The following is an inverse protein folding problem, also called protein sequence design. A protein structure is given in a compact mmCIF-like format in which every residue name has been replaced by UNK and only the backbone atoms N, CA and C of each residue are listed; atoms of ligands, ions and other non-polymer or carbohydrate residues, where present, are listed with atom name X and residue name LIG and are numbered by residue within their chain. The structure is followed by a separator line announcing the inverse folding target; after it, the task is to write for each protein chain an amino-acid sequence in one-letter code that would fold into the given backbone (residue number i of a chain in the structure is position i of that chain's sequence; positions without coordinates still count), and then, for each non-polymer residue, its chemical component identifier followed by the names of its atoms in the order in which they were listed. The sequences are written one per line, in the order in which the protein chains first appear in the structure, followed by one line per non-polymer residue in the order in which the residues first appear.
data_IF_563556538023
#
_entry.id   IF_563556538023
#
_cell.length_a   1.000
_cell.length_b   1.000
_cell.length_c   1.000
_cell.angle_alpha   90.00
_cell.angle_beta   90.00
_cell.angle_gamma   90.00
#
_symmetry.space_group_name_H-M   'P 1'
#
loop_
_entity.id
_entity.type
_entity.pdbx_description
1 polymer ?
#
# COMPACT_ATOMS: atom_id res chain seq x y z
N UNK A 1 29.91 4.26 0.15
CA UNK A 1 28.68 3.55 -0.86
C UNK A 1 28.18 5.09 -1.18
N UNK A 2 28.66 5.23 -2.54
CA UNK A 2 27.33 6.79 -2.48
C UNK A 2 26.15 7.08 -2.55
N UNK A 3 25.89 8.52 -2.76
CA UNK A 3 24.18 8.13 -2.14
C UNK A 3 23.32 7.83 -3.63
N UNK A 4 23.73 7.41 -4.73
CA UNK A 4 22.86 6.85 -5.93
C UNK A 4 23.11 5.06 -5.22
N UNK A 5 24.20 4.61 -4.99
CA UNK A 5 24.16 3.16 -4.79
C UNK A 5 22.94 2.81 -3.51
N UNK A 6 23.18 3.55 -2.52
CA UNK A 6 22.42 3.82 -1.30
C UNK A 6 20.69 4.19 -1.82
N UNK A 7 20.16 4.77 -2.92
CA UNK A 7 19.40 4.80 -3.13
C UNK A 7 17.88 4.17 -4.61
N UNK A 8 19.36 3.06 -5.22
CA UNK A 8 18.65 2.54 -6.08
C UNK A 8 19.73 1.52 -6.41
N UNK A 9 20.51 1.13 -5.49
CA UNK A 9 20.86 -0.41 -5.86
C UNK A 9 19.83 -1.27 -6.15
N UNK A 10 19.82 -2.19 -6.87
CA UNK A 10 19.52 -3.83 -7.45
C UNK A 10 19.24 -4.72 -6.41
N UNK A 11 21.08 -4.62 -5.46
CA UNK A 11 21.35 -5.89 -4.87
C UNK A 11 20.34 -5.87 -3.26
N UNK A 12 19.80 -6.85 -3.08
CA UNK A 12 19.13 -6.92 -1.48
C UNK A 12 19.65 -6.23 -0.84
N UNK A 13 19.49 -5.74 0.80
CA UNK A 13 20.69 -5.22 1.72
C UNK A 13 19.74 -5.86 2.83
N UNK A 14 20.20 -5.77 3.62
CA UNK A 14 19.25 -5.82 4.99
C UNK A 14 18.14 -5.10 5.59
N UNK A 15 17.05 -5.90 5.51
CA UNK A 15 15.56 -4.77 5.70
C UNK A 15 16.32 -3.78 7.20
N UNK A 16 15.15 -2.33 6.68
CA UNK A 16 15.51 -1.89 8.09
C UNK A 16 15.01 -2.43 9.52
N UNK A 17 15.92 -1.89 10.41
CA UNK A 17 15.78 -2.71 11.97
C UNK A 17 14.49 -1.85 12.66
N UNK A 18 13.31 -2.66 12.66
CA UNK A 18 12.11 -2.42 13.58
C UNK A 18 12.41 -1.89 15.21
N UNK A 19 13.20 -0.12 15.37
CA UNK A 19 13.25 -0.39 17.03
C UNK A 19 12.48 0.59 17.00
N UNK A 20 12.36 0.98 18.20
CA UNK A 20 11.98 2.34 19.29
C UNK A 20 11.69 3.85 18.05
N UNK A 21 13.07 4.34 17.36
CA UNK A 21 12.79 5.09 16.74
C UNK A 21 12.17 4.87 15.42
N UNK A 22 12.37 3.71 14.94
CA UNK A 22 11.16 3.67 13.45
C UNK A 22 9.48 3.56 14.05
N UNK A 23 9.57 3.09 15.29
CA UNK A 23 7.93 3.23 15.47
C UNK A 23 7.36 4.74 16.00
N UNK A 24 8.26 5.40 16.89
CA UNK A 24 8.23 6.48 17.39
C UNK A 24 7.92 7.21 16.08
N UNK A 25 8.75 7.65 15.05
CA UNK A 25 8.68 8.24 13.77
C UNK A 25 7.76 7.91 12.79
N UNK A 26 7.55 6.78 12.53
CA UNK A 26 6.35 6.27 11.75
C UNK A 26 5.16 6.64 12.50
N UNK A 27 4.87 6.48 13.70
CA UNK A 27 3.11 7.00 14.09
C UNK A 27 3.28 8.40 14.52
N UNK A 28 4.08 9.25 14.63
CA UNK A 28 4.33 10.62 14.45
C UNK A 28 3.51 11.16 13.40
N UNK A 29 4.51 10.30 12.42
CA UNK A 29 3.82 10.69 11.00
C UNK A 29 2.59 10.65 10.76
N UNK A 30 1.83 9.20 10.94
CA UNK A 30 0.97 8.29 11.31
C UNK A 30 -0.46 9.33 11.86
N UNK A 31 -0.36 9.39 12.70
CA UNK A 31 -0.92 10.51 13.52
C UNK A 31 -0.99 11.99 12.91
N UNK A 32 -0.14 12.45 12.42
CA UNK A 32 0.19 14.05 11.42
C UNK A 32 -0.37 13.86 10.42
N UNK A 33 -0.90 12.71 9.79
CA UNK A 33 -1.50 12.49 8.42
C UNK A 33 -2.83 12.57 8.97
N UNK A 34 -3.44 11.85 9.78
CA UNK A 34 -4.58 11.91 10.51
C UNK A 34 -5.09 12.99 10.51
N UNK A 35 -4.50 13.97 11.17
CA UNK A 35 -4.49 15.15 11.31
C UNK A 35 -4.21 16.14 10.60
N UNK A 36 -3.95 16.32 9.67
CA UNK A 36 -4.12 17.22 8.66
C UNK A 36 -5.10 16.41 7.60
N UNK A 37 -5.69 15.33 7.56
CA UNK A 37 -6.53 14.77 6.63
C UNK A 37 -7.50 15.49 7.90
N UNK A 38 -7.97 14.97 8.35
CA UNK A 38 -9.07 15.55 9.06
C UNK A 38 -9.39 17.08 9.15
N UNK A 39 -8.08 17.67 10.00
CA UNK A 39 -8.48 19.33 9.90
C UNK A 39 -8.84 20.22 8.57
N UNK A 40 -7.84 19.38 7.49
CA UNK A 40 -7.65 20.18 6.18
C UNK A 40 -8.39 19.91 5.26
N UNK A 41 -9.57 18.59 5.22
CA UNK A 41 -10.14 17.83 4.49
C UNK A 41 -10.80 18.38 3.02
N UNK A 42 -11.37 19.69 3.46
CA UNK A 42 -11.94 20.66 2.09
C UNK A 42 -10.88 21.51 2.05
N UNK A 43 -9.57 21.42 2.15
CA UNK A 43 -8.15 22.09 1.73
C UNK A 43 -8.00 21.43 0.34
N UNK A 44 -7.80 22.46 -0.92
CA UNK A 44 -7.87 21.77 -2.07
C UNK A 44 -5.87 21.37 -2.06
N UNK A 45 -5.45 22.42 -1.57
CA UNK A 45 -3.85 22.65 -1.54
C UNK A 45 -3.50 21.24 -0.59
N UNK A 46 -4.06 20.92 0.61
CA UNK A 46 -3.61 19.62 1.12
C UNK A 46 -4.33 18.15 0.19
N UNK A 47 -5.40 18.35 -0.62
CA UNK A 47 -6.18 17.02 -1.50
C UNK A 47 -4.59 17.24 -2.19
N UNK A 48 -4.15 18.09 -3.25
CA UNK A 48 -3.36 17.77 -3.90
C UNK A 48 -2.00 16.89 -3.48
N UNK A 49 -1.88 17.91 -2.44
CA UNK A 49 -0.64 18.03 -1.85
C UNK A 49 -0.37 16.21 -1.70
N UNK A 50 -1.47 15.75 -0.91
CA UNK A 50 -1.41 14.00 -1.07
C UNK A 50 -1.03 12.96 -2.05
N UNK A 51 -2.44 13.91 -3.33
CA UNK A 51 -2.21 13.01 -4.42
C UNK A 51 -0.86 13.35 -5.12
N UNK A 52 0.12 14.31 -5.44
CA UNK A 52 1.44 14.77 -5.60
C UNK A 52 2.64 13.50 -5.21
N UNK A 53 2.69 13.96 -3.80
CA UNK A 53 3.30 12.77 -2.70
C UNK A 53 3.15 11.17 -3.43
N UNK A 54 1.50 10.51 -3.65
CA UNK A 54 1.16 9.52 -4.17
C UNK A 54 1.60 9.27 -5.86
N UNK A 55 1.37 9.69 -6.39
CA UNK A 55 2.23 10.33 -7.77
C UNK A 55 3.32 10.01 -8.23
N UNK A 56 4.04 10.99 -7.01
CA UNK A 56 5.57 10.93 -7.54
C UNK A 56 6.30 9.65 -6.97
N UNK A 57 5.70 9.24 -5.52
CA UNK A 57 6.20 7.72 -5.38
C UNK A 57 5.95 6.53 -6.32
N UNK A 58 4.56 6.27 -6.67
CA UNK A 58 4.18 5.76 -7.84
C UNK A 58 5.37 5.16 -8.80
N UNK A 59 5.07 6.68 -9.32
CA UNK A 59 6.00 7.03 -10.90
C UNK A 59 7.34 6.77 -10.41
N UNK A 60 8.28 6.99 -9.69
CA UNK A 60 9.55 6.70 -8.75
C UNK A 60 10.33 4.78 -8.88
N UNK A 61 8.90 4.17 -8.25
CA UNK A 61 8.99 3.32 -8.20
C UNK A 61 9.00 2.12 -9.21
N UNK A 62 7.74 2.90 -9.64
CA UNK A 62 7.65 1.50 -11.48
C UNK A 62 8.57 2.21 -12.22
N UNK A 63 9.47 3.35 -12.19
CA UNK A 63 10.40 3.59 -13.13
C UNK A 63 11.01 2.87 -12.55
N UNK A 64 11.81 2.66 -11.30
CA UNK A 64 12.63 1.93 -10.67
C UNK A 64 13.23 0.54 -11.27
N UNK A 65 11.71 -0.10 -11.24
CA UNK A 65 11.10 -1.68 -11.13
C UNK A 65 11.12 -1.74 -13.08
N UNK A 66 10.53 -0.82 -13.72
CA UNK A 66 11.08 -1.02 -15.51
C UNK A 66 12.44 -0.51 -15.61
N UNK A 67 13.22 0.29 -15.53
CA UNK A 67 14.89 0.67 -15.92
C UNK A 67 15.86 -0.44 -15.50
N UNK A 68 15.53 -1.34 -14.05
CA UNK A 68 16.18 -2.49 -13.84
C UNK A 68 15.49 -3.67 -14.32
N UNK A 69 14.41 -3.94 -14.97
CA UNK A 69 14.04 -4.97 -15.21
C UNK A 69 13.48 -6.31 -14.31
N UNK A 70 12.83 -5.95 -13.44
CA UNK A 70 12.33 -6.46 -12.45
C UNK A 70 11.49 -7.82 -12.67
N UNK A 71 11.57 -8.78 -12.47
CA UNK A 71 10.31 -10.29 -12.44
C UNK A 71 9.08 -9.97 -12.57
N UNK A 72 8.06 -9.67 -13.23
CA UNK A 72 6.61 -10.41 -13.07
C UNK A 72 6.17 -10.49 -11.58
N UNK A 73 7.08 -11.40 -10.95
CA UNK A 73 6.72 -11.98 -9.63
C UNK A 73 7.07 -10.71 -8.36
N UNK A 74 7.97 -9.58 -8.80
CA UNK A 74 8.00 -8.61 -7.63
C UNK A 74 7.37 -7.10 -7.98
N UNK A 75 7.47 -6.96 -9.81
CA UNK A 75 7.50 -5.68 -10.05
C UNK A 75 5.55 -5.45 -9.95
N UNK A 76 4.71 -5.94 -10.32
CA UNK A 76 3.51 -5.91 -10.44
C UNK A 76 2.58 -5.27 -9.06
N UNK A 77 1.75 -4.28 -9.76
CA UNK A 77 0.61 -3.66 -8.51
C UNK A 77 -0.34 -4.03 -7.64
N UNK A 78 0.51 -5.72 -7.43
CA UNK A 78 -1.12 -6.67 -7.13
C UNK A 78 -1.09 -6.45 -4.90
N UNK A 79 0.27 -5.99 -4.77
CA UNK A 79 -0.08 -6.34 -3.12
C UNK A 79 -1.53 -5.23 -2.80
N UNK A 80 -2.02 -5.52 -1.49
CA UNK A 80 -3.58 -4.70 -1.94
C UNK A 80 -3.49 -3.26 -1.38
N UNK A 81 -2.60 -2.72 -0.56
CA UNK A 81 -2.48 -1.19 -0.69
C UNK A 81 -1.67 -0.14 -1.84
N UNK A 82 -0.57 -1.28 -2.59
CA UNK A 82 -0.27 -0.87 -3.68
C UNK A 82 -1.53 -0.55 -4.96
N UNK A 83 -2.57 -1.64 -4.93
CA UNK A 83 -3.91 -1.11 -6.13
C UNK A 83 -4.72 -0.17 -5.47
N UNK A 84 -4.94 -0.40 -4.22
CA UNK A 84 -5.59 1.38 -3.37
C UNK A 84 -5.09 2.46 -3.42
N UNK A 85 -3.81 2.17 -3.64
CA UNK A 85 -2.79 3.73 -3.77
C UNK A 85 -3.23 4.19 -5.52
N UNK A 86 -3.26 3.01 -6.62
CA UNK A 86 -3.62 3.66 -8.03
C UNK A 86 -5.15 4.05 -8.08
N UNK A 87 -6.17 2.72 -7.30
CA UNK A 87 -7.67 3.58 -7.01
C UNK A 87 -7.98 4.55 -6.80
N UNK A 88 -7.62 4.89 -5.45
CA UNK A 88 -7.81 5.92 -4.73
C UNK A 88 -7.55 7.22 -5.68
N UNK A 89 -6.04 7.13 -6.20
CA UNK A 89 -5.87 8.18 -6.86
C UNK A 89 -6.51 8.82 -8.11
N UNK A 90 -6.18 7.44 -8.81
CA UNK A 90 -6.91 7.51 -10.57
C UNK A 90 -8.44 7.43 -10.60
N UNK A 91 -9.13 6.80 -10.11
CA UNK A 91 -10.69 6.53 -10.07
C UNK A 91 -11.42 7.80 -9.90
N UNK A 92 -11.50 8.50 -10.79
CA UNK A 92 -12.38 9.97 -10.56
C UNK A 92 -14.10 9.66 -9.71
N UNK A 93 -14.87 10.61 -9.09
CA UNK A 93 -16.18 10.55 -8.52
C UNK A 93 -15.74 9.59 -7.34
N UNK A 94 -17.33 9.54 -6.69
CA UNK A 94 -17.85 8.61 -5.81
C UNK A 94 -18.43 7.22 -6.26
N UNK A 95 -17.92 5.71 -6.00
CA UNK A 95 -18.13 5.04 -6.17
C UNK A 95 -17.93 3.96 -5.40
N UNK A 96 -18.50 2.99 -5.27
CA UNK A 96 -18.74 1.76 -4.06
C UNK A 96 -17.04 0.79 -4.34
N UNK A 97 -16.54 0.80 -5.19
CA UNK A 97 -15.17 0.46 -5.58
C UNK A 97 -13.78 1.50 -4.96
N UNK A 98 -14.52 2.96 -5.20
CA UNK A 98 -13.49 3.67 -4.75
C UNK A 98 -13.17 3.69 -3.27
N UNK A 99 -14.44 3.94 -2.74
CA UNK A 99 -15.10 3.80 -1.26
C UNK A 99 -14.54 2.67 -0.60
N UNK A 100 -14.18 1.26 -1.34
CA UNK A 100 -13.94 -0.04 -0.99
C UNK A 100 -12.58 -0.23 -0.91
N UNK A 101 -11.81 0.68 -1.60
CA UNK A 101 -10.23 1.21 -1.81
C UNK A 101 -9.81 2.09 -0.90
N UNK A 102 -10.48 2.74 -0.43
CA UNK A 102 -10.25 4.16 0.48
C UNK A 102 -10.14 3.40 1.82
N UNK A 103 -11.35 2.60 2.16
CA UNK A 103 -11.49 2.20 3.41
C UNK A 103 -10.25 0.62 3.73
N UNK A 104 -10.18 -0.03 2.54
CA UNK A 104 -8.80 -0.50 2.62
C UNK A 104 -7.21 0.16 2.59
N UNK A 105 -7.44 0.84 2.28
CA UNK A 105 -5.75 1.79 2.43
C UNK A 105 -6.11 2.35 3.74
N UNK A 106 -6.97 3.14 4.24
CA UNK A 106 -7.03 3.48 5.65
C UNK A 106 -6.72 2.23 6.66
N UNK A 107 -7.38 1.35 6.44
CA UNK A 107 -7.13 0.21 7.78
C UNK A 107 -5.33 -0.69 7.23
N UNK A 108 -4.96 -0.82 6.06
CA UNK A 108 -4.14 -1.01 5.41
C UNK A 108 -2.76 -0.34 5.84
N UNK A 109 -2.77 0.82 5.41
CA UNK A 109 -2.11 1.47 5.88
C UNK A 109 -1.47 1.50 7.73
N UNK A 110 -2.69 1.61 8.16
CA UNK A 110 -1.82 1.08 9.73
C UNK A 110 -1.51 0.01 10.00
N UNK A 111 -2.17 -1.33 9.41
CA UNK A 111 -1.82 -2.77 9.79
C UNK A 111 0.09 -2.67 8.99
N UNK A 112 0.68 -1.58 7.81
CA UNK A 112 1.64 -1.57 7.44
C UNK A 112 2.62 -1.20 8.23
N UNK A 113 2.34 -0.34 9.07
CA UNK A 113 3.34 0.67 9.85
C UNK A 113 2.97 -0.29 11.38
N UNK A 114 2.23 -0.77 11.94
CA UNK A 114 1.79 -2.02 12.97
C UNK A 114 2.69 -3.03 12.80
N UNK A 115 2.46 -3.63 11.76
CA UNK A 115 3.63 -4.75 11.28
C UNK A 115 4.17 -5.10 10.23
N UNK A 116 5.44 -3.65 9.86
CA UNK A 116 5.96 -3.82 8.63
C UNK A 116 6.63 -4.67 7.87
N UNK A 117 6.69 -5.02 6.57
CA UNK A 117 6.87 -6.06 6.06
C UNK A 117 7.56 -5.68 4.37
N UNK A 118 8.01 -4.61 4.77
CA UNK A 118 9.09 -4.17 3.40
C UNK A 118 9.74 -5.18 2.72
N UNK A 119 10.08 -4.76 1.42
CA UNK A 119 11.27 -5.58 0.79
C UNK A 119 12.72 -5.14 1.43
N UNK A 120 13.67 -6.22 1.18
CA UNK A 120 14.69 -6.23 1.78
C UNK A 120 15.87 -5.10 1.30
N UNK A 121 16.03 -3.91 1.47
CA UNK A 121 16.73 -3.00 1.49
C UNK A 121 16.83 -1.66 2.57
N UNK A 122 17.93 -1.55 3.13
CA UNK A 122 18.23 -0.76 3.78
C UNK A 122 17.83 0.95 3.54
N UNK A 123 17.47 1.77 4.59
CA UNK A 123 17.07 3.18 4.32
C UNK A 123 18.59 4.25 3.41
N UNK A 124 18.52 4.79 2.72
CA UNK A 124 17.22 5.44 2.48
C UNK A 124 17.04 4.87 0.92
N UNK A 125 16.85 3.54 0.87
CA UNK A 125 16.31 3.40 -0.42
C UNK A 125 15.09 3.09 -1.07
N UNK A 126 14.99 3.51 -2.30
CA UNK A 126 13.69 4.12 -3.14
C UNK A 126 12.45 2.96 -2.33
N UNK A 127 12.43 1.89 -2.58
CA UNK A 127 11.50 0.89 -1.70
C UNK A 127 11.45 0.92 -0.15
N UNK A 128 12.03 1.97 0.55
CA UNK A 128 11.90 1.95 2.29
C UNK A 128 11.01 3.39 1.74
N UNK A 129 11.64 4.12 0.66
CA UNK A 129 10.94 5.77 1.14
C UNK A 129 9.90 5.53 0.38
N UNK A 130 9.24 4.95 -0.55
CA UNK A 130 8.16 4.57 -1.43
C UNK A 130 7.03 3.72 -0.40
N UNK A 131 7.85 2.93 0.65
CA UNK A 131 7.04 1.90 1.76
C UNK A 131 6.20 3.47 2.20
N UNK A 132 7.27 4.60 3.08
CA UNK A 132 6.41 5.03 4.18
C UNK A 132 5.70 6.30 3.38
N UNK A 133 6.43 6.51 2.18
CA UNK A 133 5.59 8.17 1.26
C UNK A 133 4.45 7.15 0.94
N UNK A 134 4.51 6.13 0.61
CA UNK A 134 3.19 5.87 -0.24
C UNK A 134 2.34 5.33 0.73
N UNK A 135 2.15 4.85 1.69
CA UNK A 135 1.47 4.30 2.87
C UNK A 135 0.79 6.08 3.60
N UNK A 136 1.91 6.88 3.77
CA UNK A 136 1.10 7.81 4.49
C UNK A 136 0.25 8.76 3.25
N UNK A 137 0.49 9.09 2.35
CA UNK A 137 -0.01 9.05 0.97
C UNK A 137 -1.53 8.83 0.83
N UNK A 138 -1.65 7.09 0.81
CA UNK A 138 -2.42 6.65 0.73
C UNK A 138 -3.39 6.53 1.84
N UNK A 139 -3.39 7.22 2.82
CA UNK A 139 -3.65 7.08 4.33
C UNK A 139 -4.43 8.35 4.44
N UNK A 140 -3.60 9.71 4.23
CA UNK A 140 -4.15 11.32 3.54
C UNK A 140 -4.96 10.86 2.51
N UNK A 141 -4.90 10.27 1.27
CA UNK A 141 -6.36 10.83 0.18
C UNK A 141 -6.98 9.46 0.59
N UNK A 142 -7.16 8.67 1.53
CA UNK A 142 -8.55 7.65 1.74
C UNK A 142 -8.85 8.41 2.53
N UNK A 143 -8.33 8.80 3.76
CA UNK A 143 -9.41 9.55 5.03
C UNK A 143 -10.03 11.04 4.48
N UNK A 144 -9.05 11.86 3.45
CA UNK A 144 -9.79 12.64 2.73
C UNK A 144 -11.32 12.51 1.95
N UNK A 145 -10.68 11.03 1.17
CA UNK A 145 -12.53 10.59 0.57
C UNK A 145 -13.50 10.16 1.60
N UNK A 146 -13.18 9.49 2.46
CA UNK A 146 -14.03 8.93 3.42
C UNK A 146 -14.62 9.82 3.69
N UNK A 147 -14.27 10.81 4.75
CA UNK A 147 -14.69 11.57 5.35
C UNK A 147 -15.29 12.86 4.57
N UNK A 148 -15.50 12.92 3.32
CA UNK A 148 -15.83 14.03 2.70
C UNK A 148 -16.97 13.23 1.20
N UNK A 149 -16.87 11.87 1.47
CA UNK A 149 -17.68 10.86 0.92
C UNK A 149 -18.16 9.97 0.93
N UNK A 150 -17.99 8.91 1.93
CA UNK A 150 -18.75 8.34 2.37
C UNK A 150 -19.77 7.75 2.41
N UNK A 151 -20.49 6.86 2.06
CA UNK A 151 -21.87 6.39 1.79
C UNK A 151 -22.04 5.04 2.09
N UNK A 152 -22.43 5.14 3.93
CA UNK A 152 -23.07 3.38 3.92
C UNK A 152 -24.02 2.77 3.14
N UNK A 153 -24.65 3.22 1.80
CA UNK A 153 -25.50 2.71 1.38
C UNK A 153 -24.64 2.03 0.12
N UNK A 154 -23.73 2.61 -0.37
CA UNK A 154 -22.58 2.02 -1.50
C UNK A 154 -22.41 1.42 -1.13
N UNK A 155 -21.88 0.59 0.16
CA UNK A 155 -20.59 -0.44 0.64
C UNK A 155 -21.55 -1.36 1.66
N UNK A 156 -22.24 -2.06 1.70
CA UNK A 156 -22.32 -2.97 2.54
C UNK A 156 -21.42 -4.55 2.66
N UNK A 157 -21.95 -4.97 4.24
CA UNK A 157 -21.03 -6.01 4.36
C UNK A 157 -20.64 -6.73 3.45
N UNK A 158 -21.97 -7.25 2.65
CA UNK A 158 -22.00 -8.26 1.31
C UNK A 158 -21.30 -7.89 0.32
N UNK A 159 -20.81 -6.70 0.11
CA UNK A 159 -20.32 -6.02 -0.91
C UNK A 159 -18.98 -5.81 -0.79
N UNK A 160 -18.37 -5.28 0.65
CA UNK A 160 -16.96 -5.80 0.97
C UNK A 160 -16.89 -7.50 0.88
N UNK A 161 -17.53 -8.52 1.46
CA UNK A 161 -16.58 -9.66 1.09
C UNK A 161 -16.53 -9.96 -0.33
N UNK A 162 -17.87 -9.47 -1.08
CA UNK A 162 -17.73 -10.14 -3.02
C UNK A 162 -16.46 -9.66 -3.01
N UNK A 163 -16.21 -7.68 -2.99
CA UNK A 163 -14.68 -7.34 -3.17
C UNK A 163 -13.73 -7.67 -2.89
N UNK A 164 -13.94 -8.38 -1.62
CA UNK A 164 -12.35 -8.72 -1.12
C UNK A 164 -11.88 -10.57 -1.68
N UNK A 165 -13.02 -10.58 -2.12
CA UNK A 165 -13.19 -12.33 -2.90
C UNK A 165 -12.81 -12.23 -4.50
N UNK A 166 -13.40 -11.15 -4.90
CA UNK A 166 -12.47 -10.74 -6.46
C UNK A 166 -11.25 -10.64 -6.24
N UNK A 167 -11.23 -9.83 -5.63
CA UNK A 167 -9.44 -9.05 -5.54
C UNK A 167 -8.35 -9.75 -5.28
N UNK A 168 -8.73 -11.21 -4.07
CA UNK A 168 -7.75 -12.34 -3.63
C UNK A 168 -8.31 -13.10 -5.00
N UNK A 169 -8.82 -13.80 -5.33
CA UNK A 169 -8.73 -14.24 -6.22
C UNK A 169 -8.32 -13.78 -7.51
N UNK A 170 -8.45 -12.44 -8.07
CA UNK A 170 -7.25 -11.84 -9.02
C UNK A 170 -6.13 -12.22 -8.66
N UNK A 171 -5.63 -11.53 -7.22
CA UNK A 171 -4.14 -11.83 -6.79
C UNK A 171 -3.61 -12.95 -7.35
N UNK A 172 -4.57 -14.15 -6.15
CA UNK A 172 -4.23 -15.60 -7.03
C UNK A 172 -4.14 -16.02 -7.99
N UNK A 173 -4.85 -15.87 -8.80
CA UNK A 173 -4.66 -15.91 -10.47
C UNK A 173 -2.58 -15.32 -10.75
N UNK A 174 -2.63 -14.17 -10.04
CA UNK A 174 -1.37 -13.60 -10.52
C UNK A 174 -0.21 -14.43 -9.99
N UNK A 175 -0.37 -14.58 -8.73
CA UNK A 175 0.72 -15.51 -8.08
C UNK A 175 0.61 -16.30 -8.84
N UNK A 176 -0.19 -17.56 -9.20
CA UNK A 176 0.51 -18.71 -9.91
C UNK A 176 0.61 -18.46 -11.54
N UNK A 177 0.53 -17.30 -12.12
CA UNK A 177 1.18 -16.88 -13.09
C UNK A 177 2.93 -16.57 -13.40
N UNK A 178 2.93 -15.90 -12.42
CA UNK A 178 4.09 -14.98 -12.19
C UNK A 178 4.97 -15.98 -11.16
N UNK A 179 4.40 -16.24 -10.00
CA UNK A 179 5.40 -17.37 -9.23
C UNK A 179 5.37 -16.17 -8.19
N UNK A 180 4.71 -15.07 -7.64
CA UNK A 180 5.06 -13.90 -6.69
C UNK A 180 4.50 -14.45 -5.95
N UNK A 181 4.48 -13.71 -4.93
CA UNK A 181 3.45 -13.56 -3.07
C UNK A 181 2.90 -12.70 -2.96
N UNK A 182 2.68 -12.09 -3.96
CA UNK A 182 1.43 -10.72 -4.35
C UNK A 182 0.02 -10.99 -2.97
N UNK A 183 0.12 -10.02 -2.17
CA UNK A 183 -1.17 -9.99 -1.04
C UNK A 183 -0.22 -10.91 0.03
N UNK A 184 0.62 -11.61 -0.04
CA UNK A 184 0.94 -12.82 0.63
C UNK A 184 0.17 -13.69 1.14
N UNK A 185 0.10 -14.49 0.27
CA UNK A 185 -1.08 -15.54 -0.06
C UNK A 185 -0.12 -16.53 0.31
N UNK A 186 1.40 -16.74 -0.46
CA UNK A 186 1.34 -17.79 -0.42
C UNK A 186 2.24 -18.38 1.00
N UNK A 187 2.89 -17.15 1.57
CA UNK A 187 3.19 -16.92 2.83
C UNK A 187 2.87 -15.71 3.91
N UNK A 188 1.89 -15.99 4.28
CA UNK A 188 0.87 -15.16 5.35
C UNK A 188 1.79 -15.32 6.28
N UNK A 189 2.44 -13.63 6.76
CA UNK A 189 3.60 -13.42 7.88
C UNK A 189 2.95 -13.69 8.61
N UNK A 190 1.82 -13.51 9.64
CA UNK A 190 1.23 -13.76 10.87
C UNK A 190 0.65 -15.42 11.34
N UNK A 191 0.64 -16.64 10.21
CA UNK A 191 0.14 -17.32 10.37
C UNK A 191 0.61 -18.72 9.97
N UNK A 192 1.61 -18.13 9.08
CA UNK A 192 2.80 -18.99 8.21
C UNK A 192 1.52 -19.66 7.20
N UNK A 193 2.43 -20.70 6.40
CA UNK A 193 2.56 -21.36 4.77
C UNK A 193 1.19 -22.69 5.63
N UNK A 194 0.21 -22.91 5.23
CA UNK A 194 -0.99 -23.85 5.51
C UNK A 194 -1.28 -24.42 3.57
N UNK A 195 -0.44 -24.15 3.27
CA UNK A 195 -1.32 -24.51 1.98
C UNK A 195 -1.94 -23.61 1.38
N UNK A 196 -2.00 -23.56 -0.60
CA UNK A 196 -2.25 -22.26 -0.68
C UNK A 196 -3.63 -22.17 -0.66
N UNK A 197 -4.58 -22.64 -0.44
CA UNK A 197 -5.82 -22.88 0.08
C UNK A 197 -6.30 -22.20 0.76
N UNK A 198 -5.58 -22.95 1.73
CA UNK A 198 -5.89 -22.37 3.36
C UNK A 198 -5.66 -21.13 3.43
N UNK A 199 -4.14 -20.94 2.61
CA UNK A 199 -3.34 -19.28 2.85
C UNK A 199 -4.84 -18.80 2.17
N UNK A 200 -4.85 -18.76 0.73
CA UNK A 200 -6.59 -17.65 0.63
C UNK A 200 -7.60 -17.50 1.19
N UNK A 201 -7.86 -18.51 2.04
CA UNK A 201 -9.01 -18.81 3.36
C UNK A 201 -8.71 -17.50 4.06
N UNK A 202 -7.69 -17.58 4.70
CA UNK A 202 -7.02 -16.98 5.74
C UNK A 202 -6.92 -15.56 5.38
N UNK A 203 -6.28 -15.38 4.02
CA UNK A 203 -6.07 -14.03 3.67
C UNK A 203 -7.65 -12.69 3.42
N UNK A 204 -8.74 -13.89 2.81
CA UNK A 204 -9.94 -13.52 2.52
C UNK A 204 -10.50 -12.66 3.67
#
# INVERSE_FOLDING_TARGET
MNVWDALFTTHPTEPPQFGFTWYASTFALLFLTIYLAYRYRDNKVCQRFFQIIQAIQLISLYSWYWINQFPLSESLPFYHCRLAMFVVLLLPGVSKTKQYFALLGTFGTIAAFVYPIPDAYSFPHIVILSFIFGHLALLGNSLIYLLNNYDARLLDFKGILILTSLLNGLIFIVNLVTGGDYGFMTKPPLVGDHGLVVNYIIVT
#
